data_IF_652311485045
#
_entry.id   IF_652311485045
#
_cell.length_a   1.000
_cell.length_b   1.000
_cell.length_c   1.000
_cell.angle_alpha   90.00
_cell.angle_beta   90.00
_cell.angle_gamma   90.00
#
_symmetry.space_group_name_H-M   'P 1'
#
loop_
_entity.id
_entity.type
_entity.pdbx_description
1 polymer ?
#
# COMPACT_ATOMS: atom_id res chain seq x y z
N UNK A 1 -25.18 13.49 4.66
CA UNK A 1 -24.33 12.04 5.55
C UNK A 1 -22.65 12.30 4.87
N UNK A 2 -21.36 12.55 5.69
CA UNK A 2 -20.42 13.18 5.64
C UNK A 2 -19.75 11.70 5.23
N UNK A 3 -20.22 10.91 4.14
CA UNK A 3 -18.97 9.84 3.72
C UNK A 3 -18.17 10.32 2.85
N UNK A 4 -16.99 9.76 3.09
CA UNK A 4 -15.73 9.62 2.27
C UNK A 4 -15.71 8.88 0.82
N UNK A 5 -14.56 9.57 0.08
CA UNK A 5 -14.18 8.45 -1.06
C UNK A 5 -12.62 8.15 -1.03
N UNK A 6 -12.60 6.61 -1.16
CA UNK A 6 -11.24 6.33 -1.15
C UNK A 6 -11.42 4.84 -2.28
N UNK A 7 -10.10 4.67 -3.03
CA UNK A 7 -9.50 4.11 -3.52
C UNK A 7 -8.29 3.05 -3.32
N UNK A 8 -9.20 1.70 -3.92
CA UNK A 8 -7.49 0.60 -3.02
C UNK A 8 -7.26 0.35 -4.66
N UNK A 9 -5.75 0.43 -4.11
CA UNK A 9 -4.40 0.03 -4.87
C UNK A 9 -4.17 -0.97 -6.33
N UNK A 10 -5.55 -1.39 -5.81
CA UNK A 10 -5.29 -3.11 -7.06
C UNK A 10 -5.17 -2.81 -8.46
N UNK A 11 -5.61 -1.73 -8.92
CA UNK A 11 -5.38 -1.45 -10.52
C UNK A 11 -4.24 -1.04 -11.05
N UNK A 12 -3.74 -0.48 -9.49
CA UNK A 12 -2.54 0.14 -9.77
C UNK A 12 -0.94 -0.67 -9.49
N UNK A 13 -1.28 -1.56 -9.22
CA UNK A 13 0.14 -2.69 -8.68
C UNK A 13 0.56 -3.15 -9.96
N UNK A 14 1.67 -3.46 -9.62
CA UNK A 14 2.52 -3.72 -11.48
C UNK A 14 2.81 -2.45 -12.40
N UNK A 15 1.99 -1.90 -12.33
CA UNK A 15 1.78 -0.62 -12.91
C UNK A 15 2.62 0.60 -12.85
N UNK A 16 2.39 1.22 -11.91
CA UNK A 16 3.36 1.60 -11.12
C UNK A 16 3.82 1.08 -9.19
N UNK A 17 5.41 1.73 -9.45
CA UNK A 17 6.33 1.16 -7.98
C UNK A 17 6.88 1.70 -7.31
N UNK A 18 7.00 3.00 -8.09
CA UNK A 18 7.89 4.40 -7.46
C UNK A 18 7.06 5.19 -6.61
N UNK A 19 6.96 5.40 -5.25
CA UNK A 19 6.03 6.24 -4.29
C UNK A 19 5.96 7.27 -5.00
N UNK A 20 6.99 8.20 -5.51
CA UNK A 20 6.43 9.48 -5.96
C UNK A 20 5.44 9.34 -7.15
N UNK A 21 5.74 8.48 -8.32
CA UNK A 21 4.96 8.02 -8.99
C UNK A 21 3.36 8.02 -9.28
N UNK A 22 3.11 6.75 -8.44
CA UNK A 22 1.92 6.42 -7.59
C UNK A 22 1.32 7.52 -7.30
N UNK A 23 1.57 8.31 -6.29
CA UNK A 23 0.91 9.45 -5.65
C UNK A 23 0.79 10.63 -6.30
N UNK A 24 1.71 11.07 -6.94
CA UNK A 24 1.80 11.99 -8.14
C UNK A 24 0.84 11.79 -9.22
N UNK A 25 0.55 10.74 -9.83
CA UNK A 25 -0.70 10.36 -10.88
C UNK A 25 -1.61 10.56 -9.91
N UNK A 26 -1.95 9.67 -8.44
CA UNK A 26 -3.59 9.46 -7.88
C UNK A 26 -3.77 11.17 -7.84
N UNK A 27 -2.69 12.08 -7.17
CA UNK A 27 -3.21 13.57 -7.27
C UNK A 27 -3.48 13.71 -7.98
N UNK A 28 -2.57 13.76 -9.25
CA UNK A 28 -2.82 14.79 -10.43
C UNK A 28 -3.94 14.40 -11.80
N UNK A 29 -3.81 13.03 -11.66
CA UNK A 29 -4.72 12.48 -12.74
C UNK A 29 -6.11 11.99 -12.30
N UNK A 30 -5.99 11.11 -11.28
CA UNK A 30 -6.70 10.17 -10.63
C UNK A 30 -7.93 11.12 -9.58
N UNK A 31 -7.30 12.65 -9.23
CA UNK A 31 -8.17 13.31 -8.18
C UNK A 31 -8.66 12.85 -7.11
N UNK A 32 -8.22 11.65 -6.38
CA UNK A 32 -8.96 11.11 -5.44
C UNK A 32 -8.20 11.27 -3.83
N UNK A 33 -8.49 11.78 -2.86
CA UNK A 33 -7.34 11.95 -1.75
C UNK A 33 -7.28 10.96 -0.59
N UNK A 34 -8.35 9.82 -0.86
CA UNK A 34 -7.95 8.88 0.36
C UNK A 34 -7.28 7.35 -0.30
N UNK A 35 -6.89 6.84 -0.01
CA UNK A 35 -5.99 5.50 -0.83
C UNK A 35 -6.50 4.56 0.35
N UNK A 36 -6.65 3.04 -0.06
CA UNK A 36 -6.44 1.87 0.38
C UNK A 36 -5.18 1.08 -0.11
N UNK A 37 -4.12 1.45 1.04
CA UNK A 37 -2.80 1.38 -0.17
C UNK A 37 -2.22 -0.72 -0.24
N UNK A 38 -2.24 -0.89 -1.11
CA UNK A 38 -1.86 -2.81 -0.89
C UNK A 38 -0.50 -2.73 -0.67
N UNK A 39 -0.36 -4.03 -0.03
CA UNK A 39 1.10 -4.63 0.20
C UNK A 39 2.11 -4.54 -0.71
N UNK A 40 2.13 -4.46 -1.67
CA UNK A 40 2.93 -4.44 -3.10
C UNK A 40 4.45 -3.13 -3.05
N UNK A 41 3.41 -2.29 -2.28
CA UNK A 41 4.00 -0.98 -2.93
C UNK A 41 5.23 -0.57 -2.14
N UNK A 42 5.13 -1.85 -0.13
CA UNK A 42 5.85 -1.79 0.79
C UNK A 42 5.52 -3.01 1.14
N UNK A 43 6.08 -3.87 1.08
CA UNK A 43 6.06 -5.29 1.43
C UNK A 43 6.71 -5.61 2.60
N UNK A 44 5.59 -5.81 3.83
CA UNK A 44 6.43 -6.09 4.63
C UNK A 44 7.69 -7.70 4.85
N UNK A 45 7.75 -8.29 3.52
CA UNK A 45 8.90 -9.07 3.45
C UNK A 45 9.92 -9.17 3.32
N UNK A 46 10.18 -7.34 2.99
CA UNK A 46 11.72 -6.77 2.41
C UNK A 46 12.79 -6.48 4.00
N UNK A 47 14.02 -7.02 3.60
CA UNK A 47 14.53 -5.91 4.32
C UNK A 47 14.18 -4.48 4.84
N UNK A 48 14.39 -4.74 6.70
CA UNK A 48 13.99 -3.58 7.25
C UNK A 48 14.40 -2.16 6.94
N UNK A 49 15.73 -2.19 6.63
CA UNK A 49 16.10 -0.67 5.96
C UNK A 49 15.72 -0.61 4.61
N UNK A 50 15.32 -1.38 3.51
CA UNK A 50 14.46 -1.05 2.26
C UNK A 50 13.02 -0.41 2.53
N UNK A 51 12.39 -1.19 3.75
CA UNK A 51 10.73 -0.62 4.17
C UNK A 51 11.37 0.60 5.23
N UNK A 52 12.26 1.08 5.63
CA UNK A 52 12.22 2.56 6.06
C UNK A 52 12.50 3.69 5.17
N UNK A 53 13.09 3.02 4.35
CA UNK A 53 13.78 4.22 3.05
C UNK A 53 12.54 4.32 2.28
N UNK A 54 11.71 3.32 2.38
CA UNK A 54 10.54 3.63 1.22
C UNK A 54 9.32 4.22 1.90
N UNK A 55 8.84 3.86 3.30
CA UNK A 55 7.89 4.56 3.93
C UNK A 55 8.25 5.93 4.24
N UNK A 56 9.24 6.77 4.52
CA UNK A 56 9.70 7.97 4.13
C UNK A 56 9.66 8.78 2.91
N UNK A 57 9.94 7.72 1.91
CA UNK A 57 10.04 8.45 0.52
C UNK A 57 8.07 8.07 0.52
N UNK A 58 7.49 7.47 0.56
CA UNK A 58 5.98 7.21 0.46
C UNK A 58 5.31 8.67 1.62
N UNK A 59 6.10 8.73 3.08
CA UNK A 59 5.64 9.82 3.58
C UNK A 59 5.37 11.19 2.98
N UNK A 60 7.10 11.50 2.57
CA UNK A 60 7.23 12.68 1.78
C UNK A 60 6.15 13.53 0.30
N UNK A 61 5.81 12.18 -0.25
CA UNK A 61 4.76 12.34 -1.65
C UNK A 61 3.39 12.55 -1.23
N UNK A 62 3.19 11.88 0.33
CA UNK A 62 1.67 12.10 0.91
C UNK A 62 1.47 13.24 1.33
N UNK A 63 2.41 14.03 1.76
CA UNK A 63 2.83 15.34 2.84
C UNK A 63 2.27 16.45 1.52
N UNK A 64 3.31 15.88 0.48
CA UNK A 64 3.55 17.14 -0.42
C UNK A 64 1.86 17.09 -1.76
N UNK A 65 1.64 16.32 -1.86
CA UNK A 65 0.33 16.24 -2.52
C UNK A 65 -0.75 16.62 -1.93
N UNK A 66 -0.91 15.93 -0.36
CA UNK A 66 -2.06 16.12 0.76
C UNK A 66 -3.21 14.75 -0.14
N UNK A 67 -2.55 13.95 -0.39
CA UNK A 67 -2.86 12.31 -0.59
C UNK A 67 -2.91 11.33 0.65
N UNK A 68 -3.82 10.46 1.31
CA UNK A 68 -3.69 9.95 2.18
C UNK A 68 -3.68 8.97 2.00
N UNK A 69 -3.19 7.90 2.62
CA UNK A 69 -3.18 6.20 3.12
C UNK A 69 -4.11 6.27 4.38
N UNK A 70 -5.21 5.85 4.33
CA UNK A 70 -6.61 5.82 5.30
C UNK A 70 -6.78 4.09 6.15
N UNK A 71 -6.05 3.45 4.80
CA UNK A 71 -5.92 1.88 5.51
C UNK A 71 -5.04 1.20 4.46
N UNK A 72 -4.60 0.28 4.98
CA UNK A 72 -3.87 -0.85 4.02
C UNK A 72 -4.42 -1.88 4.15
N UNK A 73 -4.68 -2.93 2.94
CA UNK A 73 -4.83 -4.71 2.59
C UNK A 73 -3.89 -5.00 1.98
N UNK A 74 -4.08 -6.39 1.87
CA UNK A 74 -3.35 -7.24 0.86
C UNK A 74 -4.23 -7.18 -0.73
N UNK A 75 -3.19 -6.33 -1.15
CA UNK A 75 -3.30 -6.75 -2.53
C UNK A 75 -3.92 -8.29 -3.69
N UNK A 76 -3.35 -7.72 -4.87
CA UNK A 76 -3.84 -9.14 -5.35
C UNK A 76 -3.01 -10.16 -5.37
N UNK A 77 -1.52 -9.53 -4.81
CA UNK A 77 -0.65 -11.07 -4.95
C UNK A 77 -0.91 -11.43 -3.50
N UNK A 78 -1.34 -10.86 -2.26
CA UNK A 78 -1.85 -11.56 -1.14
C UNK A 78 -2.79 -12.26 -0.61
N UNK A 79 -3.47 -12.52 -1.59
CA UNK A 79 -4.52 -13.10 -1.34
C UNK A 79 -4.38 -15.18 -1.22
N UNK A 80 -4.01 -15.24 0.04
CA UNK A 80 -3.07 -16.24 0.74
C UNK A 80 -3.54 -16.97 2.03
N UNK A 81 -3.72 -18.33 2.16
CA UNK A 81 -3.86 -18.28 3.72
C UNK A 81 -4.21 -18.31 4.69
N UNK A 82 -2.98 -17.23 4.56
CA UNK A 82 -2.07 -16.21 5.97
C UNK A 82 -2.52 -17.19 7.22
N UNK A 83 -3.22 -16.35 8.21
CA UNK A 83 -3.81 -17.11 9.53
C UNK A 83 -4.29 -18.65 9.31
N UNK A 84 -4.65 -18.59 8.28
CA UNK A 84 -5.77 -20.05 8.33
C UNK A 84 -4.75 -21.07 7.45
N UNK A 85 -3.04 -21.20 7.14
CA UNK A 85 -2.43 -21.81 6.75
C UNK A 85 -2.06 -23.47 7.68
N UNK A 86 -2.27 -24.67 7.38
CA UNK A 86 -2.06 -25.74 7.96
C UNK A 86 -0.68 -25.66 8.64
N UNK A 87 0.29 -25.13 8.18
CA UNK A 87 2.00 -25.75 9.39
C UNK A 87 1.84 -23.95 9.96
N UNK A 88 2.45 -24.36 11.46
CA UNK A 88 2.66 -23.24 12.11
C UNK A 88 3.37 -22.50 12.20
N UNK A 89 4.37 -22.33 11.38
CA UNK A 89 5.45 -21.66 11.37
C UNK A 89 5.16 -20.70 10.55
N UNK A 90 4.21 -21.46 9.47
CA UNK A 90 4.18 -20.31 8.34
C UNK A 90 3.09 -19.29 8.79
N UNK A 91 2.27 -19.49 9.83
CA UNK A 91 1.07 -18.71 10.30
C UNK A 91 2.40 -17.97 10.84
N UNK A 92 2.90 -18.00 11.93
CA UNK A 92 3.66 -17.23 12.68
C UNK A 92 4.90 -16.30 11.51
N UNK A 93 5.42 -16.97 10.24
CA UNK A 93 5.99 -15.36 9.06
C UNK A 93 4.87 -14.43 9.15
N UNK A 94 3.09 -14.56 8.93
CA UNK A 94 2.13 -13.66 8.57
C UNK A 94 1.89 -13.20 10.18
N UNK A 95 2.44 -12.99 11.05
CA UNK A 95 1.96 -12.22 12.52
C UNK A 95 3.15 -11.14 12.68
#
# INVERSE_FOLDING_TARGET
>A
MPLTLSLNTNPLVNRFADPDDLIETVARKLRIRDLQLTHEFINPSWPAPVIRRLTRRMAAALARTGVRVTSCMTGPYGRLNHFGHPDRDVRRYYV
#
